data_IF_777280128201
#
_entry.id   IF_777280128201
#
_cell.length_a   1.000
_cell.length_b   1.000
_cell.length_c   1.000
_cell.angle_alpha   90.00
_cell.angle_beta   90.00
_cell.angle_gamma   90.00
#
_symmetry.space_group_name_H-M   'P 1'
#
loop_
_entity.id
_entity.type
_entity.pdbx_description
1 polymer ?
#
# COMPACT_ATOMS: atom_id res chain seq x y z
N UNK A 1 -5.20 -25.21 -13.28
CA UNK A 1 -5.52 -24.05 -12.06
C UNK A 1 -5.74 -25.22 -10.86
N UNK A 2 -5.29 -24.57 -9.88
CA UNK A 2 -5.04 -25.48 -8.71
C UNK A 2 -5.51 -23.83 -7.47
N UNK A 3 -5.93 -24.79 -6.53
CA UNK A 3 -6.16 -24.04 -5.14
C UNK A 3 -5.20 -23.70 -4.85
N UNK A 4 -5.56 -22.53 -3.89
CA UNK A 4 -4.00 -21.77 -3.39
C UNK A 4 -4.28 -21.56 -2.64
N UNK A 5 -3.75 -21.77 -1.40
CA UNK A 5 -3.28 -21.41 0.20
C UNK A 5 -2.65 -20.44 0.81
N UNK A 6 -2.87 -19.31 1.06
CA UNK A 6 -2.16 -17.94 1.00
C UNK A 6 -1.63 -18.12 2.67
N UNK A 7 -0.89 -17.12 2.46
CA UNK A 7 -0.08 -16.98 4.08
C UNK A 7 -0.24 -15.94 4.88
N UNK A 8 -1.10 -15.92 6.21
CA UNK A 8 -1.56 -14.89 6.21
C UNK A 8 -0.43 -14.37 7.46
N UNK A 9 -0.36 -13.22 7.58
CA UNK A 9 0.55 -12.16 8.03
C UNK A 9 -0.15 -11.49 9.15
N UNK A 10 0.82 -11.63 10.24
CA UNK A 10 0.22 -11.00 12.22
C UNK A 10 0.95 -9.59 12.35
N UNK A 11 1.23 -8.99 11.23
CA UNK A 11 1.70 -7.75 11.80
C UNK A 11 0.22 -6.89 12.85
N UNK A 12 1.21 -6.11 13.64
CA UNK A 12 0.44 -5.85 15.23
C UNK A 12 -0.90 -4.59 14.33
N UNK A 13 -0.89 -3.89 13.42
CA UNK A 13 -1.63 -2.85 12.89
C UNK A 13 -2.97 -3.62 12.25
N UNK A 14 -2.94 -5.26 12.12
CA UNK A 14 -3.96 -6.08 11.14
C UNK A 14 -5.27 -5.76 11.50
N UNK A 15 -6.35 -6.09 11.11
CA UNK A 15 -7.57 -6.26 11.71
C UNK A 15 -7.61 -7.92 12.49
N UNK A 16 -8.25 -8.00 13.73
CA UNK A 16 -8.36 -9.42 14.19
C UNK A 16 -9.60 -9.98 13.82
N UNK A 17 -10.35 -9.76 13.06
CA UNK A 17 -11.77 -10.39 12.23
C UNK A 17 -11.70 -10.19 10.73
N UNK A 18 -11.33 -9.10 9.94
CA UNK A 18 -11.45 -9.24 8.95
C UNK A 18 -11.10 -10.19 7.59
N UNK A 19 -10.04 -10.77 7.71
CA UNK A 19 -9.16 -11.98 6.73
C UNK A 19 -9.88 -12.97 7.53
N UNK A 20 -10.02 -13.26 8.28
CA UNK A 20 -11.14 -14.88 9.52
C UNK A 20 -12.57 -14.34 8.10
N UNK A 21 -12.91 -13.56 8.31
CA UNK A 21 -14.27 -13.19 8.10
C UNK A 21 -14.70 -13.20 6.33
N UNK A 22 -13.85 -12.79 5.84
CA UNK A 22 -13.51 -12.93 4.18
C UNK A 22 -13.18 -14.28 3.76
N UNK A 23 -12.55 -15.46 4.47
CA UNK A 23 -12.26 -16.70 4.70
C UNK A 23 -13.37 -17.18 5.09
N UNK A 24 -14.57 -17.05 5.65
CA UNK A 24 -15.57 -17.69 5.89
C UNK A 24 -15.00 -18.81 7.89
N UNK A 25 -14.27 -18.17 8.52
CA UNK A 25 -13.64 -18.79 9.51
C UNK A 25 -13.56 -18.45 10.56
N UNK A 26 -13.87 -18.81 11.59
CA UNK A 26 -13.35 -18.19 12.99
C UNK A 26 -12.24 -17.41 13.54
N UNK A 27 -12.42 -15.91 14.01
CA UNK A 27 -10.78 -15.39 13.81
C UNK A 27 -9.75 -16.16 14.76
N UNK A 28 -8.65 -16.08 14.53
CA UNK A 28 -7.52 -16.74 15.06
C UNK A 28 -7.34 -16.62 16.79
N UNK A 29 -7.75 -15.10 16.89
CA UNK A 29 -7.50 -14.08 18.34
C UNK A 29 -6.10 -13.26 18.04
N UNK A 30 -5.37 -13.11 17.27
CA UNK A 30 -4.52 -12.34 16.40
C UNK A 30 -4.62 -11.51 15.42
N UNK A 31 -4.08 -10.33 15.49
CA UNK A 31 -4.03 -9.57 14.05
C UNK A 31 -3.59 -10.51 12.93
N UNK A 32 -4.53 -10.15 12.11
CA UNK A 32 -4.11 -10.80 10.47
C UNK A 32 -4.74 -9.55 9.79
N UNK A 33 -2.84 -9.27 9.13
CA UNK A 33 -2.69 -7.72 8.76
C UNK A 33 -2.90 -8.08 7.47
N UNK A 34 -2.28 -9.11 6.56
CA UNK A 34 -2.41 -9.37 4.97
C UNK A 34 -2.37 -11.04 5.03
N UNK A 35 -3.33 -11.25 3.67
CA UNK A 35 -2.81 -12.90 3.24
C UNK A 35 -2.44 -12.57 2.26
N UNK A 36 -1.63 -13.46 1.71
CA UNK A 36 -0.45 -13.37 0.72
C UNK A 36 -0.58 -14.16 -0.28
N UNK A 37 -1.03 -14.21 -1.56
CA UNK A 37 -1.43 -14.80 -2.46
C UNK A 37 -0.34 -14.49 -3.50
N UNK A 38 0.98 -15.51 -3.33
CA UNK A 38 1.68 -15.74 -4.91
C UNK A 38 3.11 -16.55 -4.14
N UNK A 39 4.22 -16.07 -4.80
CA UNK A 39 5.42 -16.95 -4.65
C UNK A 39 6.57 -15.93 -4.00
N UNK A 40 5.94 -15.33 -2.62
CA UNK A 40 7.28 -14.41 -2.05
C UNK A 40 7.89 -15.34 -1.79
N UNK A 41 9.38 -15.35 -1.27
CA UNK A 41 10.04 -15.98 -0.78
C UNK A 41 10.02 -16.09 0.45
N UNK A 42 8.99 -15.33 1.66
CA UNK A 42 9.22 -15.30 3.07
C UNK A 42 8.41 -15.78 3.66
N UNK A 43 7.06 -15.99 2.64
CA UNK A 43 5.86 -16.41 2.96
C UNK A 43 5.41 -17.14 1.36
N UNK A 44 5.40 -18.14 0.81
CA UNK A 44 4.54 -18.51 -0.36
C UNK A 44 3.41 -18.91 -0.38
N UNK A 45 2.33 -18.49 -1.21
CA UNK A 45 1.38 -19.64 -1.69
C UNK A 45 1.91 -20.76 -1.41
N UNK A 46 0.70 -21.64 -0.73
CA UNK A 46 0.70 -23.25 -1.05
C UNK A 46 -0.08 -23.84 -1.77
N UNK A 47 0.01 -25.16 -3.69
CA UNK A 47 -0.46 -24.92 -4.27
C UNK A 47 -0.72 -26.75 -3.85
N UNK A 48 -2.02 -27.00 -4.29
CA UNK A 48 -2.40 -28.57 -4.33
C UNK A 48 -2.78 -29.29 -2.71
N UNK A 49 -2.86 -30.72 -2.96
CA UNK A 49 -3.16 -31.42 -2.08
C UNK A 49 -1.87 -31.61 -0.98
N UNK A 50 -0.96 -31.72 -1.80
CA UNK A 50 0.61 -31.97 -1.14
C UNK A 50 0.88 -30.53 -0.61
N UNK A 51 0.59 -29.34 -0.57
CA UNK A 51 0.43 -28.05 -0.17
C UNK A 51 1.77 -27.68 -0.43
N UNK A 52 2.35 -27.55 -1.59
CA UNK A 52 3.62 -27.36 -2.27
C UNK A 52 3.66 -26.03 -2.03
N UNK A 53 4.89 -25.33 -2.08
CA UNK A 53 5.22 -23.86 -1.77
C UNK A 53 5.01 -23.19 -3.20
N UNK A 54 4.22 -22.39 -3.98
CA UNK A 54 4.55 -22.11 -5.41
C UNK A 54 5.57 -21.37 -5.72
N UNK A 55 6.66 -20.71 -5.02
CA UNK A 55 7.81 -20.36 -5.36
C UNK A 55 8.79 -22.12 -5.90
N UNK A 56 8.44 -23.05 -5.18
CA UNK A 56 9.04 -24.36 -5.31
C UNK A 56 8.83 -24.56 -6.49
N UNK A 57 7.70 -24.51 -6.76
CA UNK A 57 6.67 -24.98 -8.04
C UNK A 57 6.79 -24.52 -9.33
N UNK A 58 7.24 -22.46 -9.56
CA UNK A 58 7.83 -22.24 -10.40
C UNK A 58 9.04 -22.44 -10.67
N UNK A 59 9.79 -22.11 -9.83
CA UNK A 59 11.23 -22.68 -9.88
C UNK A 59 11.74 -23.85 -10.41
N UNK A 60 11.05 -25.21 -10.57
CA UNK A 60 10.88 -26.65 -10.80
C UNK A 60 10.92 -26.45 -12.63
N UNK A 61 9.79 -25.28 -12.87
CA UNK A 61 9.43 -25.34 -14.25
C UNK A 61 8.91 -23.81 -14.35
N UNK A 62 9.69 -22.74 -14.80
CA UNK A 62 8.73 -21.52 -14.83
C UNK A 62 8.39 -21.11 -16.04
N UNK A 63 8.30 -21.88 -17.26
CA UNK A 63 7.97 -21.58 -18.52
C UNK A 63 6.42 -22.50 -18.56
N UNK A 64 6.32 -23.40 -18.04
CA UNK A 64 5.17 -24.21 -17.45
C UNK A 64 4.16 -23.44 -16.76
N UNK A 65 4.88 -23.01 -15.63
CA UNK A 65 4.12 -22.36 -14.17
C UNK A 65 3.51 -21.39 -14.56
N UNK A 66 4.60 -20.19 -15.37
CA UNK A 66 3.95 -18.81 -15.80
C UNK A 66 3.59 -18.68 -17.28
N UNK A 67 3.90 -19.54 -18.42
CA UNK A 67 3.99 -19.30 -19.32
C UNK A 67 5.32 -18.79 -19.79
N UNK A 68 5.44 -19.14 -21.00
CA UNK A 68 6.81 -18.34 -21.71
C UNK A 68 7.37 -17.09 -21.90
N UNK A 69 6.12 -15.86 -21.57
CA UNK A 69 6.55 -14.82 -21.99
C UNK A 69 6.82 -14.10 -20.54
N UNK A 70 5.96 -14.16 -19.56
CA UNK A 70 6.38 -13.96 -18.22
C UNK A 70 7.63 -14.96 -17.13
N UNK A 71 8.05 -15.95 -17.74
CA UNK A 71 8.99 -16.48 -17.40
C UNK A 71 10.36 -15.88 -18.07
N UNK A 72 10.30 -15.57 -19.21
CA UNK A 72 11.57 -14.99 -20.12
C UNK A 72 11.61 -13.74 -19.29
N UNK A 73 10.56 -12.91 -19.48
CA UNK A 73 10.70 -11.18 -18.66
C UNK A 73 10.95 -11.00 -17.59
N UNK A 74 10.77 -11.88 -16.82
CA UNK A 74 10.65 -11.73 -15.01
C UNK A 74 11.00 -12.56 -14.36
N UNK A 75 11.23 -14.12 -14.83
CA UNK A 75 11.92 -15.51 -14.16
C UNK A 75 11.39 -15.26 -13.31
N UNK A 76 10.57 -15.23 -12.34
CA UNK A 76 9.76 -15.82 -11.23
C UNK A 76 7.76 -14.81 -11.52
N UNK A 77 7.16 -14.95 -10.86
CA UNK A 77 5.88 -14.48 -10.64
C UNK A 77 6.18 -12.80 -10.77
N UNK A 78 5.61 -12.66 -11.36
CA UNK A 78 6.03 -11.04 -11.61
C UNK A 78 5.51 -9.98 -10.14
N UNK A 79 4.36 -10.51 -9.75
CA UNK A 79 3.38 -9.61 -8.26
C UNK A 79 3.01 -10.68 -7.45
N UNK A 80 3.03 -10.16 -6.46
CA UNK A 80 2.25 -10.56 -4.72
C UNK A 80 0.90 -9.98 -5.07
N UNK A 81 0.10 -10.56 -4.99
CA UNK A 81 -1.20 -10.42 -4.94
C UNK A 81 -1.81 -10.59 -2.99
N UNK A 82 -2.08 -9.27 -2.67
CA UNK A 82 -2.99 -9.53 -0.95
C UNK A 82 -4.27 -9.09 -0.77
N UNK A 83 -4.69 -9.73 0.54
CA UNK A 83 -5.48 -8.57 0.98
C UNK A 83 -4.86 -8.23 2.08
N UNK A 84 -5.06 -6.77 2.44
CA UNK A 84 -4.47 -6.12 3.54
C UNK A 84 -5.72 -5.83 4.02
N UNK A 85 -6.00 -5.44 5.76
CA UNK A 85 -7.10 -5.53 6.68
C UNK A 85 -6.36 -4.77 7.82
N UNK A 86 -6.44 -3.77 7.73
CA UNK A 86 -5.73 -2.57 8.56
C UNK A 86 -7.03 -1.94 9.59
N UNK A 87 -6.78 -2.41 10.54
CA UNK A 87 -7.25 -1.45 11.99
C UNK A 87 -6.89 -0.52 12.42
N UNK A 88 -5.46 -0.45 12.49
CA UNK A 88 -4.81 0.90 12.93
C UNK A 88 -3.96 1.36 11.74
N UNK A 89 -3.20 2.41 11.49
CA UNK A 89 -2.73 2.74 9.99
C UNK A 89 -1.27 2.10 10.31
N UNK A 90 -0.82 2.33 9.10
CA UNK A 90 0.60 1.72 8.30
C UNK A 90 1.13 3.10 8.63
N UNK A 91 2.75 2.71 8.66
CA UNK A 91 4.02 3.91 8.42
C UNK A 91 3.51 4.97 7.36
N UNK A 92 4.31 6.23 7.54
CA UNK A 92 4.46 6.64 6.54
C UNK A 92 5.24 6.01 5.40
N UNK A 93 5.81 6.13 3.95
CA UNK A 93 6.47 5.27 3.10
C UNK A 93 6.33 6.38 1.29
N UNK A 94 7.33 6.09 1.03
CA UNK A 94 8.04 6.14 -0.33
C UNK A 94 8.87 4.81 -0.46
N UNK A 95 8.11 4.40 -1.89
CA UNK A 95 9.32 3.43 -2.51
C UNK A 95 10.03 4.19 -3.73
N UNK A 96 11.24 3.60 -4.14
CA UNK A 96 12.31 4.34 -5.19
C UNK A 96 11.80 3.85 -6.13
N UNK A 97 12.42 4.51 -7.34
CA UNK A 97 12.66 3.94 -9.00
C UNK A 97 13.55 3.06 -9.28
N UNK A 98 13.47 2.33 -10.18
CA UNK A 98 13.86 1.00 -10.69
C UNK A 98 15.44 1.43 -10.17
N UNK A 99 15.82 2.70 -10.88
CA UNK A 99 17.18 3.29 -10.64
C UNK A 99 17.82 3.25 -9.44
N UNK A 100 17.11 4.48 -8.78
CA UNK A 100 16.81 4.27 -7.19
C UNK A 100 17.04 3.09 -6.28
N UNK A 101 16.10 2.43 -6.43
CA UNK A 101 16.31 0.68 -5.85
C UNK A 101 18.04 -0.48 -6.51
N UNK A 102 18.25 -0.13 -7.50
CA UNK A 102 19.97 -0.91 -7.80
C UNK A 102 20.60 -0.20 -7.41
N UNK A 103 20.67 1.28 -7.00
CA UNK A 103 21.66 1.86 -6.66
C UNK A 103 22.03 1.45 -4.58
N UNK A 104 20.64 2.07 -4.40
CA UNK A 104 20.22 1.37 -2.98
C UNK A 104 20.66 0.31 -2.49
N UNK A 105 20.56 -0.69 -3.24
CA UNK A 105 20.90 -1.88 -3.16
C UNK A 105 22.27 -2.59 -3.70
N UNK A 106 22.82 -1.87 -4.38
CA UNK A 106 24.67 -1.55 -4.42
C UNK A 106 25.53 -1.58 -3.44
N UNK A 107 24.60 -0.06 -2.72
CA UNK A 107 25.25 0.43 -2.00
C UNK A 107 25.23 -0.19 -0.49
N UNK A 108 24.05 -0.52 -0.22
CA UNK A 108 24.24 -1.35 1.05
C UNK A 108 24.74 -2.67 1.36
N UNK A 109 25.04 -3.41 -0.13
CA UNK A 109 25.69 -4.54 -0.11
C UNK A 109 27.41 -4.24 -0.17
N UNK A 110 27.81 -3.11 -1.04
CA UNK A 110 28.98 -2.87 -0.83
C UNK A 110 29.59 -2.30 0.73
N UNK A 111 28.60 -1.81 1.57
CA UNK A 111 28.62 -1.43 2.93
C UNK A 111 28.83 -2.64 3.69
N UNK A 112 28.00 -3.91 3.35
CA UNK A 112 27.74 -4.80 4.02
C UNK A 112 26.64 -4.93 5.27
N UNK A 113 26.14 -4.20 5.14
CA UNK A 113 24.37 -3.93 6.15
C UNK A 113 23.93 -5.03 5.84
N UNK A 114 23.44 -5.60 7.05
CA UNK A 114 22.76 -7.21 6.81
C UNK A 114 21.61 -7.34 6.59
N UNK A 115 20.96 -8.40 6.14
CA UNK A 115 19.70 -8.23 5.05
C UNK A 115 18.44 -8.17 6.62
N UNK A 116 19.27 -8.34 7.91
CA UNK A 116 17.93 -8.24 8.84
C UNK A 116 18.37 -7.11 9.68
N UNK A 117 19.18 -6.37 9.27
CA UNK A 117 19.39 -5.16 9.83
C UNK A 117 18.67 -4.00 9.98
N UNK A 118 18.48 -3.55 10.58
CA UNK A 118 16.67 -2.53 10.97
C UNK A 118 16.85 -1.07 9.87
N UNK A 119 18.21 -1.05 9.93
CA UNK A 119 18.85 -0.17 8.82
C UNK A 119 18.68 -0.61 7.29
N UNK A 120 18.65 -1.58 7.24
CA UNK A 120 18.09 -2.04 5.91
C UNK A 120 17.04 -1.57 5.51
N UNK A 121 17.10 -0.76 3.85
CA UNK A 121 15.99 0.11 3.61
C UNK A 121 15.99 -0.56 1.95
N UNK A 122 17.04 -1.18 1.51
CA UNK A 122 17.51 -1.49 0.05
C UNK A 122 17.46 -3.42 -0.26
N UNK A 123 16.41 -3.99 0.67
CA UNK A 123 16.52 -5.77 0.44
C UNK A 123 16.72 -5.97 -0.55
N UNK A 124 16.44 -5.34 -1.94
CA UNK A 124 16.27 -5.94 -3.36
C UNK A 124 16.25 -4.96 -4.43
N UNK A 125 17.20 -4.55 -6.06
CA UNK A 125 17.21 -4.18 -6.75
C UNK A 125 16.03 -3.58 -7.37
N UNK A 126 14.75 -3.93 -7.06
CA UNK A 126 13.54 -3.47 -7.72
C UNK A 126 12.87 -2.62 -7.38
N UNK A 127 11.64 -1.85 -8.47
CA UNK A 127 11.27 -0.87 -7.79
C UNK A 127 9.78 -1.59 -7.30
N UNK A 128 8.96 -0.81 -6.10
CA UNK A 128 7.74 -1.75 -6.04
C UNK A 128 6.54 -0.41 -6.47
N UNK A 129 5.99 -0.80 -7.51
CA UNK A 129 4.29 -0.47 -7.84
C UNK A 129 3.61 -0.86 -7.22
N UNK A 130 2.38 -0.30 -6.84
CA UNK A 130 1.51 -0.60 -6.04
C UNK A 130 0.47 -0.56 -6.50
N UNK A 131 -0.76 -1.31 -6.62
CA UNK A 131 -2.40 -1.01 -6.81
C UNK A 131 -2.95 -1.39 -5.49
N UNK A 132 -3.43 -0.42 -4.64
CA UNK A 132 -4.58 -0.59 -3.51
C UNK A 132 -6.45 -0.38 -4.35
N UNK A 133 -6.73 -1.39 -3.78
CA UNK A 133 -8.42 -1.64 -4.25
C UNK A 133 -9.12 -1.50 -3.34
N UNK A 134 -10.08 -0.85 -2.83
CA UNK A 134 -10.70 -1.16 -1.28
C UNK A 134 -11.96 -2.01 -1.60
N UNK A 135 -12.24 -3.19 -0.59
CA UNK A 135 -12.73 -4.03 -0.32
C UNK A 135 -13.92 -3.54 0.43
N UNK A 136 -13.43 -3.00 1.57
CA UNK A 136 -14.61 -1.69 2.56
C UNK A 136 -14.28 -0.42 2.16
N UNK A 137 -14.92 0.64 3.07
CA UNK A 137 -14.76 1.51 2.80
C UNK A 137 -12.59 2.01 3.70
N UNK A 138 -11.82 2.72 2.66
CA UNK A 138 -10.69 2.43 2.75
C UNK A 138 -9.82 3.86 2.77
N UNK A 139 -9.30 4.04 3.91
CA UNK A 139 -8.57 5.66 4.37
C UNK A 139 -7.21 5.58 3.79
N UNK A 140 -6.81 6.46 3.23
CA UNK A 140 -5.41 6.52 2.62
C UNK A 140 -4.61 7.73 2.36
N UNK A 141 -3.71 7.75 2.88
CA UNK A 141 -2.85 9.24 2.22
C UNK A 141 -2.07 8.95 1.24
N UNK A 142 -1.81 10.00 -0.20
CA UNK A 142 -1.08 9.29 -0.90
C UNK A 142 -0.88 10.60 -2.02
N UNK A 143 0.23 11.34 -1.88
CA UNK A 143 1.02 12.62 -2.64
C UNK A 143 0.64 13.73 -2.12
N UNK A 144 1.36 14.45 -2.11
CA UNK A 144 1.41 16.01 -1.57
C UNK A 144 0.35 16.47 -2.11
N UNK A 145 -0.58 17.37 -1.15
CA UNK A 145 -1.54 18.12 -1.61
C UNK A 145 -1.07 19.82 -2.27
N UNK A 146 -2.16 20.36 -3.04
CA UNK A 146 -1.69 21.73 -3.23
C UNK A 146 -1.83 22.59 -1.87
N UNK A 147 -0.40 23.14 -1.85
CA UNK A 147 0.05 24.05 -1.12
C UNK A 147 -0.72 25.04 -0.48
N UNK A 148 -1.92 25.54 -1.33
CA UNK A 148 -3.12 26.45 -1.01
C UNK A 148 -3.91 26.04 -0.26
N UNK A 149 -4.37 24.62 -0.46
CA UNK A 149 -5.08 23.86 0.13
C UNK A 149 -4.93 23.22 1.73
N UNK A 150 -3.51 23.54 1.76
CA UNK A 150 -2.64 22.98 2.63
C UNK A 150 -2.25 24.10 3.62
N UNK A 151 -2.42 25.14 3.28
CA UNK A 151 -2.41 26.45 4.23
C UNK A 151 -4.16 26.44 4.50
N UNK A 152 -4.85 26.47 3.59
CA UNK A 152 -6.24 27.00 4.29
C UNK A 152 -6.53 25.97 5.39
N UNK A 153 -6.11 24.33 5.13
CA UNK A 153 -6.31 23.28 6.47
C UNK A 153 -5.81 24.01 7.68
N UNK A 154 -3.98 24.05 7.75
CA UNK A 154 -3.87 25.21 8.75
C UNK A 154 -4.35 26.24 9.45
N UNK A 155 -4.50 26.96 8.73
CA UNK A 155 -5.42 27.49 9.16
C UNK A 155 -6.65 27.75 9.94
N UNK A 156 -7.27 26.45 9.75
CA UNK A 156 -8.33 25.75 10.36
C UNK A 156 -8.06 25.85 11.75
N UNK A 157 -6.97 25.11 11.95
CA UNK A 157 -6.49 24.51 13.58
C UNK A 157 -6.12 25.95 14.40
N UNK A 158 -6.22 27.18 13.63
CA UNK A 158 -5.94 28.04 14.76
C UNK A 158 -4.57 28.25 15.46
N UNK A 159 -3.62 27.57 15.43
CA UNK A 159 -2.17 27.09 15.48
C UNK A 159 -1.02 27.89 15.84
N UNK A 160 -0.80 28.79 16.43
CA UNK A 160 0.45 29.58 16.49
C UNK A 160 1.75 28.72 16.24
N UNK A 161 1.59 27.53 17.00
CA UNK A 161 2.82 26.91 16.62
C UNK A 161 3.20 25.84 15.20
N UNK A 162 2.27 26.39 14.37
CA UNK A 162 1.81 25.95 12.74
C UNK A 162 2.46 26.58 11.92
N UNK A 163 2.83 28.34 12.56
CA UNK A 163 3.66 29.27 11.69
C UNK A 163 4.86 28.64 11.20
N UNK A 164 6.16 28.47 11.76
CA UNK A 164 7.15 28.11 11.00
C UNK A 164 6.79 26.84 9.66
N UNK A 165 5.58 26.20 9.90
CA UNK A 165 5.18 25.20 8.81
C UNK A 165 4.47 26.24 8.09
N UNK A 166 3.71 27.10 7.92
CA UNK A 166 2.99 27.99 7.44
C UNK A 166 3.88 28.68 6.45
N UNK A 167 5.06 29.18 7.41
CA UNK A 167 6.10 30.68 6.75
C UNK A 167 6.84 29.38 5.31
N UNK A 168 7.45 28.37 5.89
CA UNK A 168 8.06 27.22 4.44
C UNK A 168 7.33 27.11 3.73
N UNK A 169 5.65 26.89 3.99
CA UNK A 169 4.89 26.54 2.60
C UNK A 169 4.40 27.82 1.61
N UNK A 170 4.92 28.98 2.50
CA UNK A 170 4.69 30.34 1.62
C UNK A 170 5.67 30.26 0.95
N UNK A 171 6.94 30.14 1.09
CA UNK A 171 8.06 30.43 0.48
C UNK A 171 8.30 29.42 -0.63
N UNK A 172 8.68 30.66 -1.99
CA UNK A 172 8.71 29.72 -3.10
C UNK A 172 7.78 29.08 -3.87
N UNK A 173 8.30 28.52 -4.73
CA UNK A 173 7.71 27.59 -5.34
C UNK A 173 7.43 26.14 -4.81
N UNK A 174 5.16 25.77 -5.31
CA UNK A 174 4.75 24.63 -4.55
C UNK A 174 5.99 23.64 -3.80
N UNK A 175 6.41 23.00 -4.89
CA UNK A 175 7.08 21.91 -4.89
C UNK A 175 8.39 21.90 -4.35
N UNK A 176 9.25 22.85 -3.96
CA UNK A 176 10.40 23.49 -2.98
C UNK A 176 9.98 23.73 -2.12
N UNK A 177 8.89 24.12 -1.45
CA UNK A 177 7.96 24.84 -0.31
C UNK A 177 7.71 23.23 0.45
N UNK A 178 7.19 22.34 -0.27
CA UNK A 178 6.98 21.07 0.23
C UNK A 178 8.26 20.04 0.61
N UNK A 179 9.36 20.24 -0.40
CA UNK A 179 10.20 19.90 -0.11
C UNK A 179 11.14 20.11 1.50
N UNK A 180 11.29 21.89 1.31
CA UNK A 180 11.50 21.93 2.55
C UNK A 180 10.81 22.08 3.74
N UNK A 181 9.73 22.09 3.60
CA UNK A 181 9.03 21.69 4.79
C UNK A 181 8.89 20.40 5.12
N UNK A 182 9.26 19.37 3.89
CA UNK A 182 9.12 17.57 4.38
C UNK A 182 10.63 17.53 5.44
N UNK A 183 11.86 18.29 4.56
CA UNK A 183 13.36 17.92 5.45
C UNK A 183 13.35 18.98 6.66
N UNK A 184 12.40 19.65 7.03
CA UNK A 184 12.36 20.43 8.23
C UNK A 184 11.52 19.51 9.49
N UNK A 185 10.41 18.53 9.05
CA UNK A 185 9.34 18.13 9.66
C UNK A 185 10.19 16.27 10.11
N UNK A 186 10.91 16.07 9.26
CA UNK A 186 11.98 14.68 9.50
C UNK A 186 12.62 15.26 10.09
N UNK A 187 13.31 16.17 10.24
CA UNK A 187 14.78 16.60 11.11
C UNK A 187 14.25 16.96 12.56
N UNK A 188 12.67 17.04 12.89
CA UNK A 188 12.63 17.62 14.20
C UNK A 188 12.76 16.10 15.12
N UNK A 189 13.38 16.77 16.38
CA UNK A 189 13.35 15.57 17.31
C UNK A 189 12.44 15.75 17.98
N UNK A 190 11.57 14.42 18.61
CA UNK A 190 10.52 14.37 19.33
C UNK A 190 10.23 15.51 20.10
N UNK A 191 10.95 15.75 21.06
CA UNK A 191 10.51 17.22 21.82
C UNK A 191 9.96 18.37 21.33
N UNK A 192 10.63 18.58 19.84
CA UNK A 192 10.51 19.17 18.95
C UNK A 192 9.14 19.70 18.63
N UNK A 193 8.82 18.84 17.69
CA UNK A 193 7.51 18.20 17.45
C UNK A 193 6.40 17.88 18.74
N UNK A 194 6.51 17.98 19.95
CA UNK A 194 5.60 18.19 20.60
C UNK A 194 4.27 19.16 20.68
N UNK A 195 5.09 20.29 21.02
CA UNK A 195 3.96 21.54 20.43
C UNK A 195 3.18 21.48 19.55
N UNK A 196 3.66 20.90 18.32
CA UNK A 196 2.89 20.64 16.99
C UNK A 196 2.03 19.75 16.66
N UNK A 197 2.03 18.88 17.39
CA UNK A 197 1.22 17.71 17.80
C UNK A 197 0.10 17.80 18.52
N UNK A 198 0.84 18.11 19.89
CA UNK A 198 -0.38 18.89 21.02
C UNK A 198 -1.01 19.90 20.41
N UNK A 199 -0.79 20.74 19.26
CA UNK A 199 -1.63 22.13 19.37
C UNK A 199 -2.64 21.95 17.92
N UNK A 200 -2.30 20.70 17.27
CA UNK A 200 -3.24 20.14 16.15
C UNK A 200 -4.00 19.43 17.30
N UNK A 201 -3.97 18.51 17.86
CA UNK A 201 -4.89 17.50 18.65
C UNK A 201 -5.66 18.23 19.70
N UNK A 202 -5.39 19.24 20.11
CA UNK A 202 -6.29 19.92 20.89
C UNK A 202 -7.30 20.99 20.40
N UNK A 203 -6.89 21.79 18.64
CA UNK A 203 -7.70 22.47 18.18
C UNK A 203 -8.84 21.17 17.28
N UNK A 204 -8.71 20.09 17.61
CA UNK A 204 -9.60 19.05 16.92
C UNK A 204 -10.46 18.46 17.98
N UNK A 205 -10.88 19.25 19.63
CA UNK A 205 -11.52 18.95 20.00
C UNK A 205 -13.10 20.03 19.68
N UNK A 206 -12.62 20.92 18.92
CA UNK A 206 -13.36 21.79 18.65
C UNK A 206 -14.08 20.81 17.25
N UNK A 207 -15.26 22.09 16.80
CA UNK A 207 -15.69 21.65 15.73
C UNK A 207 -14.91 21.61 14.55
N UNK A 208 -14.63 20.78 13.72
CA UNK A 208 -13.97 20.82 12.34
C UNK A 208 -14.48 21.76 11.01
N UNK A 209 -13.83 22.71 10.47
CA UNK A 209 -14.42 23.25 9.36
C UNK A 209 -15.30 22.35 8.12
N UNK A 210 -16.07 22.42 7.76
CA UNK A 210 -17.14 21.36 7.05
C UNK A 210 -15.98 21.20 5.87
N UNK A 211 -15.26 21.19 5.41
CA UNK A 211 -14.14 21.60 4.00
C UNK A 211 -13.40 20.21 4.58
N UNK A 212 -12.80 20.54 5.71
CA UNK A 212 -11.50 19.95 6.33
C UNK A 212 -11.99 18.44 7.85
N UNK A 213 -13.26 18.04 7.58
CA UNK A 213 -13.83 17.56 8.88
C UNK A 213 -13.18 16.05 8.66
N UNK A 214 -12.90 15.49 7.18
CA UNK A 214 -11.91 14.11 7.37
C UNK A 214 -10.38 14.23 7.57
N UNK A 215 -9.71 15.33 7.47
CA UNK A 215 -8.70 15.53 7.70
C UNK A 215 -8.48 15.80 9.80
N UNK A 216 -9.45 16.30 10.01
CA UNK A 216 -9.52 16.48 11.45
C UNK A 216 -9.61 15.61 12.13
N UNK A 217 -10.52 14.50 11.84
CA UNK A 217 -10.81 13.70 12.26
C UNK A 217 -9.35 12.59 12.30
N UNK A 218 -8.89 12.42 10.65
CA UNK A 218 -7.79 11.87 10.97
C UNK A 218 -6.57 12.42 11.83
N UNK A 219 -6.55 13.58 12.12
CA UNK A 219 -4.97 13.71 12.62
C UNK A 219 -5.87 13.49 14.10
N UNK A 220 -6.75 14.14 14.58
CA UNK A 220 -7.37 13.21 16.05
C UNK A 220 -7.03 12.02 16.07
N UNK A 221 -7.26 10.94 15.22
CA UNK A 221 -6.92 9.45 15.41
C UNK A 221 -4.98 9.68 15.48
N UNK A 222 -4.73 9.78 14.60
CA UNK A 222 -3.45 9.55 14.45
C UNK A 222 -2.31 10.32 15.52
N UNK A 223 -3.22 11.30 16.30
CA UNK A 223 -2.41 12.10 17.49
C UNK A 223 -2.38 11.65 18.73
N UNK A 224 -3.55 10.52 18.59
CA UNK A 224 -3.50 9.91 20.12
C UNK A 224 -2.72 8.52 19.78
N UNK A 225 -3.00 7.93 18.59
CA UNK A 225 -1.94 6.68 18.32
C UNK A 225 -0.36 6.39 17.96
N UNK A 226 -0.06 7.54 17.71
CA UNK A 226 1.23 8.26 17.45
C UNK A 226 1.61 9.88 18.26
N UNK A 227 1.63 10.03 19.77
CA UNK A 227 1.64 10.92 20.83
C UNK A 227 3.01 11.39 20.43
N UNK A 228 3.15 12.63 20.19
CA UNK A 228 4.49 13.54 19.36
C UNK A 228 5.39 13.10 18.84
N UNK A 229 4.81 12.64 18.07
CA UNK A 229 5.58 11.86 16.28
C UNK A 229 5.13 13.19 14.88
N UNK A 230 6.55 13.29 14.71
CA UNK A 230 6.42 14.43 13.65
C UNK A 230 5.82 13.89 12.34
N UNK A 231 5.75 12.79 11.54
CA UNK A 231 4.66 12.02 11.10
C UNK A 231 3.33 12.72 11.22
N UNK A 232 2.74 12.71 12.43
CA UNK A 232 1.10 13.27 12.16
C UNK A 232 1.38 14.63 11.69
N UNK A 233 2.00 15.36 12.09
CA UNK A 233 1.93 16.88 10.88
C UNK A 233 2.48 16.74 9.80
N UNK A 234 3.56 15.73 9.41
CA UNK A 234 3.94 15.77 8.13
C UNK A 234 2.48 14.75 7.27
N UNK A 235 1.59 13.68 8.04
CA UNK A 235 0.45 13.43 7.17
C UNK A 235 -0.40 15.01 6.81
N UNK A 236 -0.39 16.28 7.28
CA UNK A 236 -1.30 17.65 6.96
C UNK A 236 -0.89 17.79 5.54
N UNK A 237 0.18 17.36 4.86
CA UNK A 237 1.05 17.60 3.90
C UNK A 237 0.43 16.84 2.72
N UNK A 238 -0.01 16.13 3.21
CA UNK A 238 -0.56 14.62 2.35
C UNK A 238 -2.28 14.90 1.49
N UNK A 239 -2.71 13.98 0.69
CA UNK A 239 -4.01 14.15 0.26
C UNK A 239 -4.31 13.14 0.99
N UNK A 240 -5.69 13.35 1.77
CA UNK A 240 -6.56 12.95 2.71
C UNK A 240 -7.70 11.96 1.25
N UNK A 241 -7.41 10.68 1.44
CA UNK A 241 -8.64 10.02 0.24
C UNK A 241 -9.29 8.94 1.38
N UNK A 242 -10.27 8.95 0.56
CA UNK A 242 -11.36 7.56 1.52
C UNK A 242 -11.87 7.19 0.17
N UNK A 243 -11.69 6.06 -0.39
CA UNK A 243 -11.99 4.88 -1.21
C UNK A 243 -13.12 4.37 -0.90
N UNK A 244 -13.94 4.07 -1.61
CA UNK A 244 -15.35 3.38 -1.88
C UNK A 244 -14.93 1.96 -2.09
N UNK A 245 -15.89 1.38 -1.89
CA UNK A 245 -15.54 -1.11 -2.62
C UNK A 245 -15.81 -0.37 -3.99
N UNK A 246 -14.29 -1.17 -4.75
CA UNK A 246 -14.10 -1.20 -5.98
C UNK A 246 -13.51 0.12 -6.45
N UNK A 247 -13.50 1.20 -5.63
CA UNK A 247 -12.42 2.54 -6.33
C UNK A 247 -11.03 1.98 -5.46
N UNK A 248 -9.66 2.26 -6.74
CA UNK A 248 -8.15 2.41 -6.44
C UNK A 248 -7.47 3.10 -6.44
N UNK A 249 -6.46 2.93 -5.91
CA UNK A 249 -4.60 4.11 -6.45
C UNK A 249 -3.94 3.14 -6.75
N UNK A 250 -3.45 3.54 -7.70
CA UNK A 250 -2.16 3.45 -8.35
C UNK A 250 -0.73 3.93 -7.76
N UNK A 251 0.00 3.54 -6.91
CA UNK A 251 1.23 4.11 -6.08
C UNK A 251 2.60 3.58 -6.75
N UNK A 252 3.12 4.81 -7.69
CA UNK A 252 4.40 5.28 -8.50
C UNK A 252 5.63 5.45 -7.75
N UNK A 253 6.77 5.18 -7.88
CA UNK A 253 8.10 5.09 -7.26
C UNK A 253 7.64 7.31 -6.68
N UNK A 254 8.74 7.04 -5.71
CA UNK A 254 8.84 8.19 -5.42
C UNK A 254 7.21 9.37 -4.37
N UNK A 255 6.34 8.16 -4.59
CA UNK A 255 4.88 8.59 -4.09
C UNK A 255 5.15 8.67 -2.85
N UNK A 256 4.66 9.47 -1.45
CA UNK A 256 4.81 9.62 0.02
C UNK A 256 3.17 9.37 0.07
N UNK A 257 3.42 8.04 1.02
CA UNK A 257 1.74 7.65 1.26
C UNK A 257 1.66 6.73 2.53
N UNK A 258 0.78 6.35 2.89
CA UNK A 258 -0.24 5.61 3.97
C UNK A 258 -1.47 5.25 3.86
N UNK A 259 -1.48 3.75 4.38
CA UNK A 259 -2.87 3.52 4.67
C UNK A 259 -3.44 3.64 5.81
N UNK A 260 -4.30 3.99 6.21
CA UNK A 260 -4.74 4.64 7.47
C UNK A 260 -6.04 3.39 8.15
N UNK A 261 -6.26 3.02 7.26
CA UNK A 261 -7.78 1.77 7.77
C UNK A 261 -8.59 1.22 6.39
N UNK A 262 -9.03 0.29 6.86
CA UNK A 262 -9.80 -0.56 6.35
C UNK A 262 -9.36 -2.15 5.47
N UNK A 263 -9.94 -2.42 4.71
CA UNK A 263 -9.60 -4.14 4.00
C UNK A 263 -10.04 -3.38 2.47
N UNK A 264 -8.49 -3.98 1.84
CA UNK A 264 -8.56 -3.87 0.41
C UNK A 264 -7.78 -5.21 0.05
N UNK A 265 -8.01 -5.23 -1.46
CA UNK A 265 -6.82 -5.87 -2.55
C UNK A 265 -5.65 -5.27 -2.49
N UNK A 266 -4.49 -5.58 -2.67
CA UNK A 266 -3.33 -4.84 -2.65
C UNK A 266 -2.58 -5.91 -3.55
N UNK A 267 -2.01 -5.33 -5.00
CA UNK A 267 -1.14 -5.96 -5.60
C UNK A 267 0.09 -5.06 -6.13
N UNK A 268 1.33 -5.41 -5.82
CA UNK A 268 2.90 -4.75 -6.00
C UNK A 268 3.73 -5.84 -6.62
N UNK A 269 4.20 -5.33 -7.34
CA UNK A 269 5.84 -5.94 -8.01
C UNK A 269 6.44 -6.85 -6.40
N UNK A 270 7.28 -7.62 -7.18
CA UNK A 270 7.96 -8.43 -5.98
C UNK A 270 9.33 -7.47 -5.54
N UNK A 271 8.72 -6.82 -4.30
CA UNK A 271 10.31 -6.14 -3.59
C UNK A 271 9.62 -5.48 -2.42
N UNK A 272 10.63 -5.95 -1.27
CA UNK A 272 10.43 -5.48 -0.11
C UNK A 272 11.40 -3.87 0.36
N UNK A 273 11.66 -2.99 -0.99
CA UNK A 273 11.83 -1.81 -0.31
C UNK A 273 11.15 -0.68 -0.26
N UNK A 274 11.12 -0.42 1.51
CA UNK A 274 10.41 0.65 1.98
C UNK A 274 11.35 1.42 2.78
N UNK A 275 11.09 2.98 2.03
CA UNK A 275 11.68 4.21 2.93
C UNK A 275 10.71 4.74 3.70
N UNK A 276 10.75 4.73 4.69
CA UNK A 276 9.55 5.21 5.99
C UNK A 276 10.32 7.25 5.99
N UNK A 277 8.93 7.45 6.56
CA UNK A 277 9.00 9.03 6.87
C UNK A 277 7.96 9.26 8.11
N UNK A 278 7.94 8.51 8.97
CA UNK A 278 7.22 8.30 10.22
C UNK A 278 6.02 7.77 10.59
N UNK A 279 5.08 7.79 11.13
CA UNK A 279 3.92 7.29 11.96
C UNK A 279 4.82 5.78 11.79
N UNK A 280 5.86 5.57 12.47
CA UNK A 280 6.45 4.52 12.55
C UNK A 280 7.51 4.52 13.95
N UNK A 281 7.81 3.02 14.77
CA UNK A 281 8.71 3.35 15.99
C UNK A 281 10.39 3.12 15.16
N UNK A 282 10.19 2.77 13.59
CA UNK A 282 11.45 1.83 12.99
C UNK A 282 12.21 3.25 12.52
N UNK A 283 13.56 2.66 11.91
CA UNK A 283 14.43 3.32 11.46
C UNK A 283 13.85 4.63 10.78
N UNK A 284 14.06 5.64 10.17
CA UNK A 284 14.05 6.55 9.49
C UNK A 284 15.57 7.24 8.83
N UNK A 285 15.45 6.87 7.64
CA UNK A 285 16.34 7.86 7.09
C UNK A 285 16.35 8.81 6.01
N UNK A 286 16.40 10.17 6.74
CA UNK A 286 15.59 11.49 6.01
C UNK A 286 16.61 11.81 4.75
N UNK A 287 17.59 11.50 4.68
CA UNK A 287 18.55 11.61 3.31
C UNK A 287 18.02 11.08 2.42
N UNK A 288 18.27 9.45 2.32
CA UNK A 288 17.52 8.97 1.60
C UNK A 288 16.18 9.07 1.25
N UNK A 289 15.29 9.43 2.30
CA UNK A 289 13.51 9.96 2.01
C UNK A 289 13.87 10.79 0.33
N UNK A 290 14.26 12.43 1.15
CA UNK A 290 14.31 13.13 0.59
C UNK A 290 14.65 13.01 -0.96
N UNK A 291 15.59 11.82 -1.24
CA UNK A 291 16.32 11.49 -2.57
C UNK A 291 14.99 10.69 -3.21
N UNK A 292 14.58 10.34 -2.19
CA UNK A 292 12.83 9.30 -3.55
C UNK A 292 12.31 10.08 -3.80
N UNK A 293 11.51 11.30 -2.78
CA UNK A 293 10.20 11.71 -3.16
C UNK A 293 9.70 12.15 -3.67
N UNK A 294 8.91 12.49 -4.59
CA UNK A 294 8.32 13.80 -5.49
C UNK A 294 7.30 14.29 -4.76
N UNK A 295 8.05 15.90 -4.52
CA UNK A 295 6.99 16.53 -3.72
C UNK A 295 6.61 17.47 -4.53
N UNK A 296 6.42 17.10 -6.11
CA UNK A 296 5.05 17.52 -6.86
C UNK A 296 3.84 17.68 -6.42
N UNK A 297 2.96 19.01 -5.89
CA UNK A 297 1.90 18.48 -5.27
C UNK A 297 0.56 18.46 -6.32
N UNK A 298 -0.32 17.51 -5.71
CA UNK A 298 -1.43 17.44 -6.99
C UNK A 298 -2.28 16.19 -6.13
N UNK A 299 -3.76 16.25 -6.71
CA UNK A 299 -5.01 15.35 -6.29
C UNK A 299 -4.26 13.90 -6.92
N UNK A 300 -4.28 12.79 -6.29
CA UNK A 300 -3.92 11.65 -6.61
C UNK A 300 -5.31 11.11 -7.95
N UNK A 301 -4.99 10.41 -9.19
CA UNK A 301 -6.44 9.72 -9.27
C UNK A 301 -6.58 9.15 -8.66
N UNK A 302 -8.34 8.72 -8.08
CA UNK A 302 -8.79 7.45 -7.79
C UNK A 302 -9.12 6.57 -9.17
N UNK A 303 -8.76 5.45 -9.46
CA UNK A 303 -9.43 4.81 -10.63
C UNK A 303 -10.58 4.29 -10.22
N UNK A 304 -11.64 4.56 -11.33
CA UNK A 304 -13.00 4.21 -10.94
C UNK A 304 -13.67 3.27 -12.60
N UNK A 305 -12.94 2.36 -12.70
CA UNK A 305 -13.44 1.78 -14.12
C UNK A 305 -14.78 1.04 -14.62
N UNK A 306 -15.22 1.77 -15.47
CA UNK A 306 -16.42 1.23 -15.67
C UNK A 306 -16.68 -0.38 -15.62
N UNK A 307 -17.84 -1.17 -15.41
CA UNK A 307 -18.07 -2.37 -15.32
C UNK A 307 -18.58 -2.58 -17.00
N UNK A 308 -18.11 -2.96 -17.45
CA UNK A 308 -18.47 -3.40 -19.50
C UNK A 308 -18.47 -4.96 -18.86
N UNK A 309 -19.63 -5.36 -19.65
CA UNK A 309 -20.01 -7.03 -19.56
C UNK A 309 -19.37 -7.92 -18.07
N UNK A 310 -19.75 -7.24 -17.09
CA UNK A 310 -19.54 -7.49 -15.52
C UNK A 310 -17.79 -7.77 -15.23
N UNK A 311 -16.78 -6.61 -15.95
CA UNK A 311 -15.71 -6.94 -16.01
C UNK A 311 -15.07 -5.27 -16.11
N UNK A 312 -14.61 -4.71 -14.84
CA UNK A 312 -13.84 -3.66 -14.62
C UNK A 312 -12.29 -3.79 -14.65
N UNK A 313 -11.81 -3.33 -15.51
CA UNK A 313 -10.39 -3.59 -15.58
C UNK A 313 -9.20 -2.32 -14.92
N UNK A 314 -8.51 -2.30 -13.72
CA UNK A 314 -7.63 -1.46 -13.42
C UNK A 314 -6.83 -1.19 -14.36
N UNK A 315 -6.35 -0.89 -15.15
CA UNK A 315 -4.90 -0.64 -16.18
C UNK A 315 -3.78 -0.06 -15.01
N UNK A 316 -2.95 -0.54 -14.82
CA UNK A 316 -1.86 0.70 -14.31
C UNK A 316 -0.62 0.49 -15.37
N UNK A 317 0.37 1.58 -15.58
CA UNK A 317 1.34 1.61 -15.93
C UNK A 317 2.54 1.19 -16.49
N UNK A 318 2.50 -0.39 -15.83
CA UNK A 318 3.71 -1.02 -15.32
C UNK A 318 3.11 -2.08 -15.96
N UNK A 319 4.68 -3.22 -16.35
CA UNK A 319 3.95 -4.13 -17.03
C UNK A 319 4.13 -5.73 -15.95
N UNK A 320 4.19 -5.65 -14.50
CA UNK A 320 4.20 -7.24 -13.98
C UNK A 320 2.69 -7.24 -13.78
N UNK A 321 2.05 -6.05 -13.91
CA UNK A 321 0.38 -6.99 -13.20
C UNK A 321 -0.44 -6.23 -13.71
N UNK A 322 -1.72 -6.68 -13.84
CA UNK A 322 -3.14 -5.63 -14.02
C UNK A 322 -4.13 -6.70 -12.95
N UNK A 323 -5.15 -5.38 -12.33
CA UNK A 323 -6.17 -6.18 -11.95
C UNK A 323 -7.52 -6.03 -12.63
N UNK A 324 -8.50 -7.03 -12.38
CA UNK A 324 -9.53 -7.09 -13.07
C UNK A 324 -10.41 -7.47 -11.70
N UNK A 325 -11.54 -6.75 -12.01
CA UNK A 325 -12.92 -7.11 -10.90
C UNK A 325 -14.08 -7.46 -11.84
N UNK A 326 -14.21 -8.89 -11.45
CA UNK A 326 -15.58 -9.88 -12.25
C UNK A 326 -16.81 -9.79 -11.23
N UNK A 327 -17.77 -8.87 -11.75
CA UNK A 327 -18.93 -9.20 -10.96
C UNK A 327 -19.57 -10.57 -11.94
N UNK A 328 -20.28 -11.61 -11.45
CA UNK A 328 -20.48 -12.60 -12.04
C UNK A 328 -21.93 -12.97 -12.05
N UNK A 329 -23.10 -12.90 -13.21
CA UNK A 329 -24.20 -13.44 -12.86
C UNK A 329 -24.86 -14.23 -13.99
N UNK A 330 -23.83 -15.23 -13.99
CA UNK A 330 -23.62 -16.56 -15.20
C UNK A 330 -22.46 -16.95 -15.87
N UNK A 331 -21.97 -17.70 -17.11
CA UNK A 331 -20.56 -17.38 -17.46
C UNK A 331 -20.32 -16.45 -17.96
N UNK A 332 -19.00 -16.28 -17.35
CA UNK A 332 -17.83 -15.31 -18.74
C UNK A 332 -16.70 -15.63 -18.48
N UNK A 333 -16.41 -15.59 -20.36
CA UNK A 333 -15.31 -15.84 -20.31
C UNK A 333 -14.08 -14.53 -20.47
N UNK A 334 -12.86 -14.90 -19.94
CA UNK A 334 -12.07 -14.05 -19.38
C UNK A 334 -10.33 -14.22 -20.01
N UNK A 335 -10.16 -13.12 -20.70
CA UNK A 335 -9.02 -13.84 -21.33
C UNK A 335 -7.58 -13.66 -20.66
N UNK A 336 -6.62 -14.63 -20.36
CA UNK A 336 -5.67 -14.74 -19.63
C UNK A 336 -4.45 -15.07 -19.97
N UNK A 337 -3.29 -13.90 -20.55
CA UNK A 337 -2.59 -13.95 -21.09
C UNK A 337 -0.98 -14.48 -20.84
N UNK A 338 -0.64 -14.77 -19.37
CA UNK A 338 0.07 -15.03 -18.67
C UNK A 338 -0.09 -16.13 -17.49
N UNK A 339 0.54 -15.55 -16.31
CA UNK A 339 -0.04 -16.54 -14.95
C UNK A 339 -0.63 -15.35 -14.13
N UNK A 340 -2.09 -16.08 -13.89
CA UNK A 340 -3.32 -15.64 -12.90
C UNK A 340 -3.90 -16.31 -11.82
N UNK A 341 -3.69 -15.63 -10.52
CA UNK A 341 -4.19 -15.72 -9.95
C UNK A 341 -6.01 -14.74 -9.07
N UNK A 342 -6.97 -15.85 -9.21
CA UNK A 342 -8.55 -15.46 -8.69
C UNK A 342 -8.76 -15.37 -7.33
N UNK A 343 -9.66 -14.56 -6.80
CA UNK A 343 -10.01 -14.55 -5.55
C UNK A 343 -11.30 -14.66 -5.49
N UNK A 344 -12.29 -14.73 -4.71
CA UNK A 344 -14.04 -14.38 -4.72
C UNK A 344 -14.08 -13.60 -3.65
N UNK A 345 -14.08 -12.84 -4.23
CA UNK A 345 -13.93 -11.28 -2.49
C UNK A 345 -15.54 -12.09 -2.11
N UNK A 346 -17.11 -12.78 -2.70
CA UNK A 346 -18.09 -12.19 -2.45
C UNK A 346 -18.51 -13.66 -3.33
N UNK A 347 -19.76 -14.15 -2.47
CA UNK A 347 -20.28 -15.38 -3.25
C UNK A 347 -19.92 -16.70 -3.56
N UNK A 348 -19.81 -17.17 -4.76
CA UNK A 348 -19.04 -18.48 -4.78
C UNK A 348 -18.90 -18.04 -6.34
N UNK A 349 -17.77 -18.81 -7.43
CA UNK A 349 -17.09 -18.98 -8.43
C UNK A 349 -16.89 -19.90 -9.13
N UNK A 350 -17.50 -20.79 -10.16
CA UNK A 350 -17.11 -21.68 -10.77
C UNK A 350 -15.77 -21.53 -11.97
N UNK A 351 -14.68 -21.60 -12.12
CA UNK A 351 -13.42 -21.43 -12.63
C UNK A 351 -13.23 -22.64 -13.34
N UNK A 352 -13.01 -22.39 -14.72
CA UNK A 352 -12.65 -23.52 -15.94
C UNK A 352 -11.61 -22.49 -16.60
N UNK A 353 -10.65 -23.84 -17.27
CA UNK A 353 -9.60 -23.57 -18.16
C UNK A 353 -9.82 -24.49 -19.12
N UNK A 354 -9.68 -23.86 -20.38
CA UNK A 354 -9.82 -24.31 -21.74
C UNK A 354 -8.37 -25.47 -21.88
N UNK A 355 -7.83 -25.68 -20.77
CA UNK A 355 -6.45 -26.72 -20.85
C UNK A 355 -7.71 -28.43 -20.29
N UNK A 356 -8.60 -28.29 -20.13
CA UNK A 356 -9.80 -29.62 -19.82
C UNK A 356 -9.02 -29.97 -18.57
N UNK A 357 -8.59 -29.12 -17.77
CA UNK A 357 -8.09 -29.35 -16.14
C UNK A 357 -9.74 -29.04 -15.67
N UNK A 358 -10.23 -30.17 -14.57
CA UNK A 358 -11.24 -29.99 -13.58
C UNK A 358 -11.64 -28.73 -13.26
N UNK A 359 -13.25 -28.28 -13.85
CA UNK A 359 -13.34 -27.33 -12.50
C UNK A 359 -13.01 -26.75 -11.54
N UNK A 360 -12.83 -25.76 -10.94
CA UNK A 360 -12.40 -25.64 -9.50
C UNK A 360 -13.60 -24.44 -8.82
N UNK A 361 -13.96 -24.77 -7.89
CA UNK A 361 -15.23 -23.72 -7.15
C UNK A 361 -14.10 -23.25 -5.73
N UNK A 362 -14.61 -22.06 -6.27
CA UNK A 362 -14.19 -20.72 -5.18
C UNK A 362 -15.41 -20.38 -4.58
N UNK A 363 -15.56 -20.57 -3.14
CA UNK A 363 -16.15 -20.02 -1.98
C UNK A 363 -15.59 -18.74 -1.61
N UNK A 364 -16.81 -17.90 -1.36
CA UNK A 364 -15.83 -16.25 -0.18
C UNK A 364 -14.51 -17.00 0.32
N UNK A 365 -13.53 -15.81 -0.07
CA UNK A 365 -11.98 -16.28 0.80
C UNK A 365 -11.66 -16.61 0.08
N UNK A 366 -11.84 -18.06 -1.15
CA UNK A 366 -10.87 -18.93 -1.22
C UNK A 366 -10.12 -18.39 -2.47
N UNK A 367 -8.87 -18.67 -2.94
CA UNK A 367 -8.42 -18.40 -4.28
C UNK A 367 -7.86 -19.34 -5.22
N UNK A 368 -7.43 -19.48 -6.56
CA UNK A 368 -6.41 -20.32 -7.08
C UNK A 368 -6.49 -19.78 -8.28
#
# INVERSE_FOLDING_TARGET
MDLLVGSVRDYDWGSSTAIAELQGRPPSGRPEAELWLGAHPTAPALVGADETPLDDLIAADPRAALGKDAADRFGGLPFLFKVLAADTNLSLQAHPSAAQAEAGFAREEAAGVARDAPERMFPDPHHKPELICALTRFEALCGFREVGATLDLLAGFAAPALDPMCARLAAGPPAEALATTLEWLLGLAAEDAVPLVDAIARSTEHEAPTRWRGEWAMVRRLAADHPHEPGVVTALLLNHLVLEPGEALFLGAGNLHAYLGGTAVELMANSDNVVRAGLTPKHVDVATLLDLVDTAPGAPEVLRPPLRDGVAVYDTPVPEFALWRIELDGVRPVPVTGPAIVLCVDGEAEVRTDAGTPAVRLDRGAAG
#
